data_IF_811201114480
#
_entry.id   IF_811201114480
#
_cell.length_a   1.000
_cell.length_b   1.000
_cell.length_c   1.000
_cell.angle_alpha   90.00
_cell.angle_beta   90.00
_cell.angle_gamma   90.00
#
_symmetry.space_group_name_H-M   'P 1'
#
loop_
_entity.id
_entity.type
_entity.pdbx_description
1 polymer ?
#
# COMPACT_ATOMS: atom_id res chain seq x y z
N UNK A 1 -31.56 -70.85 -32.28
CA UNK A 1 -31.50 -70.09 -32.79
C UNK A 1 -31.46 -68.67 -32.10
N UNK A 2 -30.15 -67.96 -31.41
CA UNK A 2 -29.61 -67.02 -30.90
C UNK A 2 -29.54 -66.06 -31.67
N UNK A 3 -30.22 -65.14 -31.03
CA UNK A 3 -30.15 -63.52 -31.63
C UNK A 3 -29.83 -62.41 -30.84
N UNK A 4 -28.29 -62.15 -30.46
CA UNK A 4 -28.07 -61.09 -29.92
C UNK A 4 -28.90 -59.56 -29.31
N UNK A 5 -28.45 -58.73 -28.27
CA UNK A 5 -29.00 -57.76 -28.26
C UNK A 5 -28.00 -56.68 -27.68
N UNK A 6 -27.40 -55.54 -27.90
CA UNK A 6 -26.80 -54.82 -28.10
C UNK A 6 -26.30 -53.89 -26.71
N UNK A 7 -25.29 -54.08 -26.36
CA UNK A 7 -24.92 -52.91 -25.27
C UNK A 7 -24.93 -51.42 -25.57
N UNK A 8 -25.65 -50.76 -24.85
CA UNK A 8 -25.83 -49.28 -24.72
C UNK A 8 -24.20 -48.76 -24.00
N UNK A 9 -23.50 -48.19 -24.58
CA UNK A 9 -22.34 -47.60 -23.84
C UNK A 9 -23.03 -45.93 -23.84
N UNK A 10 -23.29 -45.14 -22.92
CA UNK A 10 -23.24 -43.48 -23.03
C UNK A 10 -21.81 -43.08 -22.81
N UNK A 11 -20.99 -42.63 -23.62
CA UNK A 11 -20.20 -41.81 -23.15
C UNK A 11 -20.49 -40.67 -22.80
N UNK A 12 -20.77 -39.87 -21.93
CA UNK A 12 -21.16 -38.57 -21.24
C UNK A 12 -19.37 -38.14 -21.51
N UNK A 13 -19.25 -37.40 -22.44
CA UNK A 13 -18.27 -35.61 -22.22
C UNK A 13 -18.15 -34.89 -21.79
N UNK A 14 -17.03 -34.82 -20.13
CA UNK A 14 -17.16 -34.19 -19.58
C UNK A 14 -16.45 -33.09 -19.93
N UNK A 15 -16.85 -31.74 -21.19
CA UNK A 15 -16.34 -30.77 -20.94
C UNK A 15 -15.88 -29.53 -20.04
N UNK A 16 -14.55 -30.05 -19.50
CA UNK A 16 -13.62 -29.16 -19.02
C UNK A 16 -13.18 -27.64 -19.34
N UNK A 17 -14.63 -26.84 -18.90
CA UNK A 17 -14.52 -25.24 -19.49
C UNK A 17 -12.88 -24.79 -18.36
N UNK A 18 -12.04 -24.47 -19.35
CA UNK A 18 -10.96 -24.17 -18.97
C UNK A 18 -11.13 -22.18 -18.75
N UNK A 19 -11.15 -22.27 -17.51
CA UNK A 19 -11.13 -20.66 -16.78
C UNK A 19 -9.72 -20.05 -17.22
N UNK A 20 -9.45 -19.29 -18.19
CA UNK A 20 -8.43 -18.65 -18.37
C UNK A 20 -8.41 -17.83 -16.85
N UNK A 21 -7.59 -18.14 -15.99
CA UNK A 21 -7.15 -17.24 -15.33
C UNK A 21 -6.35 -15.71 -15.74
N UNK A 22 -6.95 -14.90 -15.08
CA UNK A 22 -6.74 -13.34 -15.88
C UNK A 22 -5.46 -12.86 -14.64
N UNK A 23 -4.40 -13.16 -15.30
CA UNK A 23 -3.44 -12.87 -14.73
C UNK A 23 -3.29 -11.38 -14.17
N UNK A 24 -3.48 -11.47 -12.72
CA UNK A 24 -3.24 -10.42 -12.29
C UNK A 24 -2.26 -9.14 -12.79
N UNK A 25 -2.39 -7.95 -13.20
CA UNK A 25 -1.40 -6.92 -14.00
C UNK A 25 -0.77 -6.46 -12.61
N UNK A 26 0.80 -6.99 -12.40
CA UNK A 26 1.23 -6.13 -11.58
C UNK A 26 1.58 -4.66 -11.57
N UNK A 27 1.27 -3.96 -10.58
CA UNK A 27 1.25 -2.66 -10.68
C UNK A 27 2.52 -1.83 -11.94
N UNK A 28 2.19 -1.17 -12.13
CA UNK A 28 3.60 -0.67 -12.65
C UNK A 28 4.05 0.97 -11.80
N UNK A 29 5.25 0.16 -11.42
CA UNK A 29 6.21 1.22 -10.53
C UNK A 29 6.36 2.54 -10.70
N UNK A 30 6.09 3.88 -10.33
CA UNK A 30 6.85 4.53 -10.35
C UNK A 30 8.69 4.54 -10.75
N UNK A 31 8.91 5.40 -11.93
CA UNK A 31 10.41 5.77 -12.18
C UNK A 31 11.28 6.05 -10.71
N UNK A 32 12.22 5.22 -10.30
CA UNK A 32 13.13 4.60 -9.25
C UNK A 32 12.43 4.03 -7.90
N UNK A 33 11.20 3.36 -8.11
CA UNK A 33 10.84 2.51 -7.37
C UNK A 33 10.56 1.02 -8.00
N UNK A 34 10.56 0.00 -6.94
CA UNK A 34 10.25 -1.12 -7.46
C UNK A 34 9.15 -1.97 -6.79
N UNK A 35 8.39 -2.66 -7.09
CA UNK A 35 7.45 -3.34 -5.93
C UNK A 35 8.05 -4.55 -5.52
N UNK A 36 7.96 -4.83 -3.83
CA UNK A 36 8.39 -5.48 -3.27
C UNK A 36 7.78 -6.51 -3.10
N UNK A 37 6.57 -6.41 -2.53
CA UNK A 37 5.60 -7.39 -2.04
C UNK A 37 3.85 -6.81 -2.49
N UNK A 38 3.02 -7.55 -2.65
CA UNK A 38 1.54 -7.76 -3.05
C UNK A 38 1.39 -8.74 -1.74
N UNK A 39 0.03 -8.05 -0.90
CA UNK A 39 -0.40 -8.57 -0.19
C UNK A 39 -2.27 -8.53 -0.34
N UNK A 40 -2.86 -9.54 -0.22
CA UNK A 40 -4.28 -8.80 -0.03
C UNK A 40 -4.75 -8.87 1.32
N UNK A 41 -5.45 -8.17 1.03
CA UNK A 41 -6.42 -7.74 2.51
C UNK A 41 -7.46 -8.88 3.02
N UNK A 42 -7.35 -9.49 4.41
CA UNK A 42 -8.29 -10.42 4.22
C UNK A 42 -9.62 -10.07 4.36
N UNK A 43 -10.37 -8.61 4.40
CA UNK A 43 -11.45 -8.27 3.96
C UNK A 43 -11.95 -8.69 2.46
N UNK A 44 -11.40 -9.19 1.55
CA UNK A 44 -11.28 -9.53 0.35
C UNK A 44 -11.27 -7.88 -0.46
N UNK A 45 -11.06 -6.83 -0.23
CA UNK A 45 -11.82 -5.85 -1.32
C UNK A 45 -10.81 -5.34 -1.63
N UNK A 46 -9.48 -5.38 -1.23
CA UNK A 46 -8.59 -4.70 -1.69
C UNK A 46 -7.00 -5.40 -1.88
N UNK A 47 -5.84 -4.58 -2.33
CA UNK A 47 -4.28 -5.62 -2.16
C UNK A 47 -3.72 -4.05 -1.92
N UNK A 48 -2.65 -4.70 -0.82
CA UNK A 48 -2.00 -3.95 -0.27
C UNK A 48 -0.76 -3.86 -1.59
N UNK A 49 0.19 -3.04 -1.49
CA UNK A 49 1.42 -3.42 -2.67
C UNK A 49 2.47 -2.28 -1.93
N UNK A 50 3.39 -2.74 -1.73
CA UNK A 50 4.16 -2.42 -0.88
C UNK A 50 5.91 -1.57 -1.71
N UNK A 51 6.03 -0.23 -2.17
CA UNK A 51 7.05 -0.28 -3.26
C UNK A 51 8.29 0.58 -2.44
N UNK A 52 9.44 0.18 -2.96
CA UNK A 52 10.68 0.51 -2.13
C UNK A 52 11.86 0.82 -3.20
N UNK A 53 12.73 1.23 -3.03
CA UNK A 53 14.55 1.32 -3.72
C UNK A 53 14.78 -0.22 -4.19
N UNK A 54 15.20 -0.24 -5.74
CA UNK A 54 15.62 -1.14 -6.47
C UNK A 54 17.09 -1.70 -5.16
N UNK A 55 18.13 -1.00 -5.06
CA UNK A 55 19.42 -1.10 -4.06
C UNK A 55 18.98 -0.42 -3.00
N UNK A 56 18.57 -1.17 -1.71
CA UNK A 56 18.06 -0.57 -0.19
C UNK A 56 19.51 -0.48 0.62
N UNK A 57 20.83 -1.14 0.02
CA UNK A 57 22.15 -0.90 0.58
C UNK A 57 22.72 0.79 0.45
N UNK A 58 22.25 1.59 -0.14
CA UNK A 58 22.51 2.99 0.03
C UNK A 58 21.85 3.84 1.04
N UNK A 59 20.93 3.28 1.59
CA UNK A 59 20.55 3.43 3.23
C UNK A 59 21.46 3.76 4.23
N UNK A 60 22.79 5.02 4.46
CA UNK A 60 23.14 5.09 5.16
C UNK A 60 22.31 4.93 6.81
N UNK A 61 22.86 4.30 7.79
CA UNK A 61 22.59 4.25 8.90
C UNK A 61 22.53 6.01 9.78
N UNK A 62 21.68 6.61 10.17
CA UNK A 62 21.90 7.98 10.39
C UNK A 62 21.78 8.04 11.84
N UNK A 63 22.40 9.07 12.61
CA UNK A 63 22.11 9.73 14.23
C UNK A 63 20.89 9.46 14.36
N UNK A 64 20.77 8.78 15.86
CA UNK A 64 19.52 8.43 16.24
C UNK A 64 19.31 10.02 17.44
N UNK A 65 20.51 10.49 17.66
CA UNK A 65 20.59 11.59 19.02
C UNK A 65 19.18 12.79 18.79
N UNK A 66 18.62 12.90 19.99
CA UNK A 66 17.72 13.89 20.16
C UNK A 66 16.44 14.24 19.33
N UNK A 67 16.10 12.45 18.48
CA UNK A 67 15.01 12.55 17.10
C UNK A 67 13.73 13.31 18.08
N UNK A 68 13.43 12.40 19.69
CA UNK A 68 12.66 12.90 20.21
C UNK A 68 12.04 14.52 20.16
N UNK A 69 13.20 15.43 20.36
CA UNK A 69 13.04 16.84 20.31
C UNK A 69 12.93 17.51 18.80
N UNK A 70 13.04 16.71 17.61
CA UNK A 70 13.01 17.43 16.42
C UNK A 70 11.99 16.60 15.79
N UNK A 71 11.23 15.54 16.17
CA UNK A 71 10.26 14.94 15.52
C UNK A 71 8.92 14.51 16.20
N UNK A 72 7.72 14.57 15.53
CA UNK A 72 6.83 13.96 16.38
C UNK A 72 5.64 15.43 15.78
N UNK A 73 6.19 16.27 15.73
CA UNK A 73 5.14 17.55 15.66
C UNK A 73 4.26 17.09 14.24
N UNK A 74 4.46 16.48 13.54
CA UNK A 74 3.62 15.74 12.29
C UNK A 74 2.81 17.61 11.59
N UNK A 75 3.84 18.68 11.51
CA UNK A 75 3.00 19.37 10.79
C UNK A 75 2.41 19.24 9.06
N UNK A 76 1.22 19.47 8.92
CA UNK A 76 0.58 19.39 7.78
C UNK A 76 0.67 20.54 6.97
N UNK A 77 0.62 20.36 5.76
CA UNK A 77 0.54 20.71 4.57
C UNK A 77 -0.23 20.40 3.67
N UNK A 78 -1.60 20.78 3.12
CA UNK A 78 -2.50 19.80 2.12
C UNK A 78 -2.30 20.59 0.74
N UNK A 79 -2.70 19.34 -0.14
CA UNK A 79 -2.40 19.73 -1.61
C UNK A 79 -3.68 19.41 -2.31
N UNK A 80 -3.89 20.18 -3.61
CA UNK A 80 -5.48 20.21 -4.36
C UNK A 80 -4.72 18.86 -5.53
N UNK A 81 -3.63 18.48 -5.75
CA UNK A 81 -3.22 17.90 -6.87
C UNK A 81 -3.02 16.40 -6.46
N UNK A 82 -3.38 15.00 -6.99
CA UNK A 82 -2.90 13.68 -6.83
C UNK A 82 -3.89 13.30 -5.30
N UNK A 83 -5.25 13.91 -5.25
CA UNK A 83 -5.85 13.41 -4.30
C UNK A 83 -6.15 12.02 -4.43
N UNK A 84 -6.24 11.19 -3.07
CA UNK A 84 -7.27 10.21 -2.73
C UNK A 84 -8.76 10.12 -2.42
N UNK A 85 -9.56 8.83 -2.62
CA UNK A 85 -10.45 8.84 -1.86
C UNK A 85 -10.23 8.73 -0.44
N UNK A 86 -10.86 9.39 0.48
CA UNK A 86 -10.68 9.40 1.88
C UNK A 86 -11.03 7.80 2.53
N UNK A 87 -12.18 7.56 2.07
CA UNK A 87 -12.50 5.92 2.23
C UNK A 87 -11.21 4.72 2.22
N UNK A 88 -10.79 4.80 0.99
CA UNK A 88 -9.39 3.93 0.94
C UNK A 88 -8.36 4.56 1.75
N UNK A 89 -7.63 5.50 2.22
CA UNK A 89 -7.07 5.92 2.86
C UNK A 89 -7.03 5.44 4.06
N UNK A 90 -8.66 6.12 4.88
CA UNK A 90 -8.67 5.84 6.12
C UNK A 90 -8.88 3.86 6.31
N UNK A 91 -9.17 3.18 5.67
CA UNK A 91 -9.07 1.96 5.70
C UNK A 91 -7.47 1.33 5.18
N UNK A 92 -6.75 2.02 4.50
CA UNK A 92 -5.12 1.98 4.23
C UNK A 92 -4.46 1.85 5.96
N UNK A 93 -4.88 3.29 6.19
CA UNK A 93 -4.29 3.54 7.78
C UNK A 93 -4.89 2.76 8.77
N UNK A 94 -5.89 2.40 8.68
CA UNK A 94 -6.89 1.10 9.83
C UNK A 94 -5.81 0.15 9.67
N UNK A 95 -5.04 -0.83 8.47
CA UNK A 95 -4.55 -2.05 8.22
C UNK A 95 -3.49 -1.37 8.51
N UNK A 96 -2.59 -0.29 8.67
CA UNK A 96 -1.44 -0.05 9.41
C UNK A 96 -1.42 0.29 10.69
N UNK A 97 -2.41 0.87 11.26
CA UNK A 97 -2.72 0.72 12.60
C UNK A 97 -2.68 -0.29 13.26
N UNK A 98 -3.52 -1.54 13.03
CA UNK A 98 -3.46 -2.68 13.63
C UNK A 98 -2.30 -3.75 13.25
N UNK A 99 -1.53 -3.55 12.52
CA UNK A 99 -0.31 -4.16 11.99
C UNK A 99 0.80 -3.74 13.12
N UNK A 100 1.65 -4.61 13.63
CA UNK A 100 2.90 -4.60 14.11
C UNK A 100 4.07 -5.31 13.46
N UNK A 101 3.78 -5.22 12.34
CA UNK A 101 4.90 -5.72 11.16
C UNK A 101 5.73 -5.20 10.88
N UNK A 102 6.89 -5.60 10.86
CA UNK A 102 8.46 -4.53 10.83
C UNK A 102 8.60 -4.11 9.42
N UNK A 103 8.54 -2.87 9.08
CA UNK A 103 8.80 -2.06 7.96
C UNK A 103 9.89 -2.84 7.57
N UNK A 104 10.36 -2.99 6.37
CA UNK A 104 11.40 -3.84 5.56
C UNK A 104 12.55 -2.74 5.62
N UNK A 105 13.62 -2.89 5.16
CA UNK A 105 14.58 -1.73 5.00
C UNK A 105 13.99 -1.69 3.39
N UNK A 106 13.72 -0.15 3.42
CA UNK A 106 12.70 0.76 1.89
C UNK A 106 11.96 -0.75 1.50
N UNK A 107 10.24 -0.14 2.23
CA UNK A 107 10.02 0.50 1.61
C UNK A 107 10.08 2.05 1.53
N UNK A 108 9.89 2.76 0.56
CA UNK A 108 9.36 4.13 0.31
C UNK A 108 7.90 4.52 0.15
N UNK A 109 7.13 3.12 -0.23
CA UNK A 109 5.76 3.38 0.59
C UNK A 109 4.78 2.00 0.19
N UNK A 110 3.60 2.59 1.23
CA UNK A 110 2.32 1.13 0.73
C UNK A 110 1.57 1.91 0.23
N UNK A 111 0.72 1.28 -0.17
CA UNK A 111 -0.51 1.66 -1.13
C UNK A 111 -1.86 0.39 -1.27
N UNK A 112 -2.91 0.94 -0.99
CA UNK A 112 -4.12 0.35 -1.29
C UNK A 112 -4.74 0.55 -2.13
N UNK A 113 -4.79 -0.53 -2.99
CA UNK A 113 -6.13 -0.28 -3.91
C UNK A 113 -7.05 -1.60 -4.66
N UNK A 114 -8.42 -0.68 -4.28
CA UNK A 114 -9.75 -1.52 -4.27
C UNK A 114 -10.20 -0.50 -5.26
N UNK A 115 -11.10 -1.69 -5.70
CA UNK A 115 -12.14 -1.19 -6.91
C UNK A 115 -11.84 0.45 -8.20
N UNK A 116 -10.26 0.27 -8.79
CA UNK A 116 -9.82 0.91 -8.85
C UNK A 116 -9.26 2.87 -8.98
N UNK A 117 -9.77 2.65 -7.34
CA UNK A 117 -9.41 3.61 -6.71
C UNK A 117 -7.40 3.34 -5.82
N UNK A 118 -6.96 3.89 -5.55
CA UNK A 118 -5.58 3.79 -4.48
C UNK A 118 -5.29 4.91 -3.89
N UNK A 119 -4.86 4.35 -2.43
CA UNK A 119 -4.39 5.54 -1.80
C UNK A 119 -3.17 5.32 -0.88
N UNK A 120 -1.74 5.82 -0.61
CA UNK A 120 -0.92 5.71 -0.55
C UNK A 120 -0.45 6.41 0.39
N UNK A 121 0.35 5.66 1.53
CA UNK A 121 1.10 6.42 2.62
C UNK A 121 2.52 6.03 1.77
N UNK A 122 3.54 7.08 1.86
CA UNK A 122 4.92 7.13 0.92
C UNK A 122 5.83 8.30 2.32
N UNK A 123 6.92 8.19 1.91
CA UNK A 123 7.94 8.87 2.99
C UNK A 123 9.31 9.07 2.07
N UNK A 124 9.72 10.64 2.59
CA UNK A 124 10.51 10.84 2.09
C UNK A 124 12.42 10.53 2.11
N UNK A 125 12.31 9.72 3.25
CA UNK A 125 13.62 8.88 3.92
C UNK A 125 13.80 7.74 3.99
N UNK A 126 14.80 6.71 3.79
CA UNK A 126 15.03 5.69 3.95
C UNK A 126 14.35 5.29 5.82
N UNK A 127 13.17 4.31 6.42
CA UNK A 127 13.26 4.37 7.65
C UNK A 127 14.19 3.17 8.27
N UNK A 128 14.69 3.03 9.28
CA UNK A 128 14.84 2.02 10.07
C UNK A 128 14.57 1.98 11.53
N UNK A 129 14.01 0.62 11.87
CA UNK A 129 13.54 0.38 13.01
C UNK A 129 11.75 0.71 13.19
N UNK A 130 11.02 1.25 12.21
CA UNK A 130 9.90 1.43 11.77
C UNK A 130 9.11 -0.03 11.85
N UNK A 131 7.68 0.53 12.29
CA UNK A 131 6.63 -0.20 12.24
C UNK A 131 5.93 0.22 11.58
N UNK A 132 4.74 -1.15 11.05
CA UNK A 132 3.61 -0.17 9.72
C UNK A 132 2.82 0.36 10.65
N UNK A 133 2.36 0.66 12.25
CA UNK A 133 1.87 1.17 12.54
C UNK A 133 2.32 2.93 13.36
N UNK A 134 3.37 2.78 12.83
CA UNK A 134 4.27 4.11 13.25
C UNK A 134 3.80 4.79 11.89
N UNK A 135 3.08 4.50 10.87
CA UNK A 135 2.42 5.40 9.94
C UNK A 135 1.51 6.31 10.06
N UNK A 136 0.23 5.55 10.69
CA UNK A 136 -1.05 5.91 11.02
C UNK A 136 -1.15 7.30 11.47
N UNK A 137 -0.67 7.80 12.74
CA UNK A 137 -0.57 8.67 13.76
C UNK A 137 -0.45 10.47 12.50
N UNK A 138 0.17 10.42 11.61
CA UNK A 138 1.05 11.19 10.69
C UNK A 138 -0.52 10.98 9.55
N UNK A 139 -0.79 10.08 8.97
CA UNK A 139 -1.87 9.82 8.09
C UNK A 139 -2.86 10.45 8.46
N UNK A 140 -3.71 9.97 9.48
CA UNK A 140 -5.22 10.38 10.41
C UNK A 140 -4.92 11.68 10.56
N UNK A 141 -3.77 12.47 10.77
CA UNK A 141 -3.87 14.34 10.81
C UNK A 141 -3.97 14.63 9.40
N UNK A 142 -3.60 13.75 8.25
CA UNK A 142 -3.62 14.50 6.83
C UNK A 142 -4.76 14.30 6.60
N UNK A 143 -5.39 13.44 7.00
CA UNK A 143 -7.00 12.73 6.81
C UNK A 143 -8.27 13.91 7.20
N UNK A 144 -7.69 14.41 8.48
CA UNK A 144 -8.48 15.76 9.24
C UNK A 144 -8.59 17.00 8.50
N UNK A 145 -7.07 17.29 8.29
CA UNK A 145 -6.74 18.61 8.29
C UNK A 145 -6.77 18.75 6.52
N UNK A 146 -6.59 18.06 5.60
CA UNK A 146 -6.86 17.63 4.42
C UNK A 146 -7.40 17.32 3.38
N UNK A 147 -9.12 17.07 4.55
CA UNK A 147 -10.31 16.76 3.72
C UNK A 147 -10.30 17.67 2.83
N UNK A 148 -11.00 17.88 1.54
CA UNK A 148 -11.86 18.30 0.72
C UNK A 148 -12.86 18.20 0.58
N UNK A 149 -13.96 19.10 0.23
CA UNK A 149 -15.06 18.65 0.49
C UNK A 149 -15.95 17.75 -0.35
N UNK A 150 -15.09 17.09 -1.58
CA UNK A 150 -15.72 16.45 -2.48
C UNK A 150 -15.37 14.79 -1.92
N UNK A 151 -14.75 14.60 -0.51
CA UNK A 151 -14.31 13.41 -0.19
C UNK A 151 -13.08 12.94 -0.44
N UNK A 152 -11.79 13.94 -0.92
CA UNK A 152 -11.29 13.35 -1.29
C UNK A 152 -9.87 13.82 -0.52
N UNK A 153 -8.52 13.42 -0.31
CA UNK A 153 -7.78 14.08 0.78
C UNK A 153 -6.25 13.73 -0.02
N UNK A 154 -5.28 15.03 0.09
CA UNK A 154 -4.04 15.36 -0.54
C UNK A 154 -3.16 15.39 0.23
N UNK A 155 -1.91 15.60 1.00
CA UNK A 155 -1.22 16.21 2.07
C UNK A 155 0.10 15.55 2.37
N UNK A 156 0.88 16.13 2.98
CA UNK A 156 2.21 15.72 3.61
C UNK A 156 1.91 16.00 5.01
N UNK A 157 3.22 15.62 6.09
CA UNK A 157 3.34 15.85 6.96
C UNK A 157 4.22 15.49 7.43
N UNK A 158 5.26 17.18 7.69
CA UNK A 158 6.55 17.32 8.09
C UNK A 158 7.03 16.57 9.43
N UNK A 159 8.69 16.54 9.84
CA UNK A 159 8.85 15.49 10.99
C UNK A 159 8.29 14.58 11.57
N UNK A 160 7.65 14.07 10.45
CA UNK A 160 7.06 12.62 11.08
C UNK A 160 8.01 12.20 11.70
N UNK A 161 7.99 10.76 12.63
CA UNK A 161 8.88 10.03 13.10
C UNK A 161 8.06 8.99 12.95
N UNK A 162 9.19 7.84 12.04
CA UNK A 162 8.57 6.89 11.41
C UNK A 162 9.45 5.68 11.96
N UNK A 163 9.60 4.81 13.36
CA UNK A 163 10.62 4.16 14.07
C UNK A 163 11.63 4.60 14.79
N UNK A 164 13.36 4.88 14.05
CA UNK A 164 14.08 5.97 14.41
C UNK A 164 14.51 6.93 13.68
N UNK A 165 13.30 7.46 12.44
CA UNK A 165 13.88 8.03 11.23
C UNK A 165 13.14 9.56 11.34
N UNK A 166 13.27 10.93 10.77
CA UNK A 166 12.76 11.64 10.76
C UNK A 166 12.51 12.20 10.11
N UNK A 167 10.97 11.86 8.68
CA UNK A 167 11.33 12.78 7.61
C UNK A 167 9.54 13.23 7.16
N UNK A 168 9.37 13.32 6.20
CA UNK A 168 8.36 13.65 5.33
C UNK A 168 7.51 12.64 5.47
N UNK A 169 6.23 12.95 5.64
CA UNK A 169 4.72 10.94 5.32
C UNK A 169 3.83 11.84 4.34
N UNK A 170 3.73 11.14 3.56
CA UNK A 170 2.65 11.59 2.58
C UNK A 170 1.75 10.67 2.03
N UNK A 171 0.24 11.32 2.28
CA UNK A 171 -0.78 10.38 2.26
C UNK A 171 -1.22 11.00 0.50
N UNK A 172 -1.67 10.20 -0.50
CA UNK A 172 -2.11 9.97 -1.89
C UNK A 172 -2.42 9.67 -2.82
N UNK A 173 -2.81 9.61 -4.00
CA UNK A 173 -3.55 8.71 -4.83
C UNK A 173 -1.77 8.02 -5.80
N UNK A 174 -0.75 8.84 -5.06
CA UNK A 174 0.63 8.36 -5.85
C UNK A 174 1.75 7.54 -4.58
N UNK A 175 2.40 6.62 -4.84
CA UNK A 175 3.54 6.04 -4.44
C UNK A 175 4.55 6.52 -3.98
N UNK A 176 4.99 7.71 -4.78
CA UNK A 176 5.74 8.62 -5.01
C UNK A 176 5.79 9.65 -4.33
N UNK A 177 4.54 9.74 -4.10
CA UNK A 177 4.04 11.45 -3.40
C UNK A 177 4.63 12.02 -2.10
N UNK A 178 5.95 11.71 -2.14
CA UNK A 178 6.49 12.35 -0.86
C UNK A 178 8.25 12.79 -1.52
N UNK A 179 8.24 12.40 -2.82
CA UNK A 179 9.95 13.46 -3.76
C UNK A 179 9.18 14.39 -4.37
#
# INVERSE_FOLDING_TARGET
MVLSKQTLLVLSSLLYAATAATVPKVPEAPEGLIVLAQESVDDGAGVLTFYGDADPAASKKRDESGLSKRCGSNQVSCFGSHRAPIWICSDLLYQMEKSSTQLKQSPRSICKTASGKQCCISWAKAVSGGKENNLSPAGYRVVSECNWGDNTVSGLSRDTLIGNTCTTQCLSNRPDGCE
#
